data_IF_381303829142
#
_entry.id   IF_381303829142
#
_cell.length_a   1.000
_cell.length_b   1.000
_cell.length_c   1.000
_cell.angle_alpha   90.00
_cell.angle_beta   90.00
_cell.angle_gamma   90.00
#
_symmetry.space_group_name_H-M   'P 1'
#
loop_
_entity.id
_entity.type
_entity.pdbx_description
1 polymer ?
#
# COMPACT_ATOMS: atom_id res chain seq x y z
N UNK A 1 -47.05 1.51 -0.96
CA UNK A 1 -45.89 2.96 -1.11
C UNK A 1 -45.26 2.54 0.08
N UNK A 2 -44.26 1.60 0.41
CA UNK A 2 -43.42 1.61 1.66
C UNK A 2 -42.39 2.16 1.85
N UNK A 3 -42.21 2.63 3.34
CA UNK A 3 -40.75 3.53 3.17
C UNK A 3 -39.91 2.59 4.20
N UNK A 4 -39.05 1.90 3.10
CA UNK A 4 -38.12 1.34 4.02
C UNK A 4 -37.35 2.30 4.90
N UNK A 5 -37.42 2.30 5.88
CA UNK A 5 -36.26 3.44 7.17
C UNK A 5 -35.22 2.47 6.98
N UNK A 6 -34.02 3.09 6.39
CA UNK A 6 -32.79 2.78 6.66
C UNK A 6 -31.96 2.97 7.74
N UNK A 7 -32.45 1.84 8.59
CA UNK A 7 -31.27 2.18 10.06
C UNK A 7 -29.44 2.72 9.61
N UNK A 8 -28.87 4.13 9.36
CA UNK A 8 -27.79 3.73 9.25
C UNK A 8 -27.52 3.52 10.41
N UNK A 9 -26.85 2.03 10.77
CA UNK A 9 -26.06 1.40 11.71
C UNK A 9 -24.69 2.01 11.54
N UNK A 10 -24.37 2.59 11.99
CA UNK A 10 -22.61 3.42 12.29
C UNK A 10 -22.07 2.51 13.27
N UNK A 11 -21.00 1.71 12.79
CA UNK A 11 -20.49 0.56 13.05
C UNK A 11 -19.62 2.13 13.56
N UNK A 12 -18.93 2.06 15.08
CA UNK A 12 -18.08 3.05 15.70
C UNK A 12 -17.65 1.54 16.52
N UNK A 13 -16.66 1.10 16.12
CA UNK A 13 -15.22 0.18 16.43
C UNK A 13 -14.30 1.04 16.75
N UNK A 14 -13.43 1.05 17.80
CA UNK A 14 -12.09 1.97 17.62
C UNK A 14 -11.17 0.97 18.73
N UNK A 15 -10.23 0.73 18.51
CA UNK A 15 -8.83 -0.01 19.46
C UNK A 15 -7.94 0.09 18.94
N UNK A 16 -6.53 0.04 19.45
CA UNK A 16 -5.55 -0.32 18.93
C UNK A 16 -5.17 -1.76 19.45
N UNK A 17 -3.91 -2.19 18.20
CA UNK A 17 -3.78 -3.64 17.98
C UNK A 17 -2.74 -3.72 16.92
N UNK A 18 -1.60 -4.59 16.87
CA UNK A 18 -0.65 -4.78 16.00
C UNK A 18 -1.14 -5.71 14.80
N UNK A 19 -1.14 -5.15 13.46
CA UNK A 19 -0.94 -5.33 12.34
C UNK A 19 -0.32 -6.69 12.19
N UNK A 20 -0.64 -7.62 10.97
CA UNK A 20 0.21 -8.43 10.58
C UNK A 20 1.95 -8.12 10.36
N UNK A 21 2.50 -9.10 10.74
CA UNK A 21 4.37 -8.66 10.34
C UNK A 21 4.80 -9.27 9.12
N UNK A 22 4.97 -8.32 8.03
CA UNK A 22 5.66 -8.47 7.43
C UNK A 22 7.22 -8.33 6.82
N UNK A 23 7.60 -9.83 6.39
CA UNK A 23 9.39 -10.25 5.79
C UNK A 23 9.39 -10.04 4.79
N UNK A 24 10.05 -9.48 4.20
CA UNK A 24 10.63 -9.64 3.23
C UNK A 24 11.99 -9.65 2.99
N UNK A 25 12.25 -10.91 2.79
CA UNK A 25 14.06 -11.64 2.56
C UNK A 25 14.49 -11.57 1.17
N UNK A 26 13.73 -10.97 0.02
CA UNK A 26 14.36 -10.79 -1.13
C UNK A 26 14.07 -9.21 -1.85
N UNK A 27 14.97 -8.52 -1.99
CA UNK A 27 14.82 -7.07 -2.56
C UNK A 27 16.06 -6.86 -3.53
N UNK A 28 15.49 -6.56 -4.58
CA UNK A 28 16.94 -6.60 -5.94
C UNK A 28 16.50 -5.17 -6.58
N UNK A 29 17.43 -4.55 -6.50
CA UNK A 29 17.60 -3.14 -7.17
C UNK A 29 18.79 -2.84 -8.04
N UNK A 30 18.52 -2.46 -8.91
CA UNK A 30 19.69 -1.59 -9.62
C UNK A 30 19.29 -0.13 -10.37
N UNK A 31 19.99 0.46 -10.79
CA UNK A 31 20.28 1.56 -11.56
C UNK A 31 20.94 2.04 -12.92
N UNK A 32 19.94 2.91 -13.74
CA UNK A 32 20.80 3.22 -14.31
C UNK A 32 20.58 4.85 -14.72
N UNK A 33 21.39 5.49 -15.85
CA UNK A 33 21.06 6.51 -16.02
C UNK A 33 19.42 7.46 -15.49
N UNK A 34 18.86 6.86 -16.52
CA UNK A 34 17.27 7.31 -16.55
C UNK A 34 16.36 5.95 -15.86
N UNK A 35 16.60 5.11 -15.19
CA UNK A 35 15.82 4.66 -14.62
C UNK A 35 16.23 3.77 -13.31
N UNK A 36 15.28 3.53 -11.81
CA UNK A 36 15.76 2.66 -11.14
C UNK A 36 14.41 1.38 -11.42
N UNK A 37 15.11 0.20 -10.62
CA UNK A 37 14.13 -0.98 -10.69
C UNK A 37 13.63 -1.36 -9.78
N UNK A 38 13.01 -2.30 -9.01
CA UNK A 38 13.31 -3.20 -8.24
C UNK A 38 12.61 -4.97 -8.70
N UNK A 39 12.70 -5.65 -8.00
CA UNK A 39 12.40 -6.61 -7.82
C UNK A 39 12.02 -7.34 -6.14
N UNK A 40 10.81 -7.38 -5.32
CA UNK A 40 10.85 -7.69 -3.95
C UNK A 40 9.95 -9.02 -4.11
N UNK A 41 10.01 -10.01 -3.11
CA UNK A 41 9.12 -11.34 -2.57
C UNK A 41 9.39 -11.36 -0.84
N UNK A 42 8.20 -11.39 -0.44
CA UNK A 42 7.99 -11.19 0.57
C UNK A 42 6.63 -12.32 1.38
N UNK A 43 6.29 -11.99 2.85
CA UNK A 43 5.33 -12.89 3.40
C UNK A 43 5.41 -12.02 4.56
N UNK A 44 3.33 -11.93 4.13
CA UNK A 44 2.60 -11.52 5.70
C UNK A 44 2.75 -12.75 6.63
N UNK A 45 2.66 -12.36 7.96
CA UNK A 45 2.53 -13.31 9.19
C UNK A 45 0.88 -13.02 9.85
N UNK A 46 0.59 -14.07 9.87
CA UNK A 46 -1.22 -13.71 10.73
C UNK A 46 -0.71 -13.16 11.98
N UNK A 47 0.09 -12.25 12.50
CA UNK A 47 0.28 -11.78 13.80
C UNK A 47 -0.84 -10.70 14.64
N UNK A 48 -1.51 -10.42 13.65
CA UNK A 48 -2.69 -9.48 13.82
C UNK A 48 -3.85 -9.99 14.44
N UNK A 49 -3.97 -9.19 15.24
CA UNK A 49 -5.33 -10.09 15.99
C UNK A 49 -6.79 -9.80 15.23
N UNK A 50 -7.30 -11.38 15.07
CA UNK A 50 -8.17 -11.74 14.04
C UNK A 50 -9.58 -12.27 14.61
N UNK A 51 -10.78 -12.31 14.28
CA UNK A 51 -11.88 -13.29 14.94
C UNK A 51 -13.09 -12.71 13.90
N UNK A 52 -13.18 -14.09 13.56
CA UNK A 52 -14.43 -14.07 12.11
C UNK A 52 -15.76 -14.19 12.98
N UNK A 53 -16.27 -12.83 12.49
CA UNK A 53 -17.76 -11.99 12.61
C UNK A 53 -17.07 -10.84 13.66
N UNK A 54 -16.22 -10.47 13.94
CA UNK A 54 -15.53 -8.91 14.13
C UNK A 54 -15.75 -8.62 13.06
N UNK A 55 -16.33 -6.59 13.56
CA UNK A 55 -16.63 -6.12 12.41
C UNK A 55 -15.11 -5.33 12.06
N UNK A 56 -14.02 -5.10 13.07
CA UNK A 56 -12.78 -4.66 12.73
C UNK A 56 -12.17 -5.70 13.25
N UNK A 57 -10.84 -6.49 12.43
CA UNK A 57 -9.87 -7.17 12.31
C UNK A 57 -8.65 -6.18 11.70
N UNK A 58 -7.58 -6.45 12.55
CA UNK A 58 -6.32 -5.54 12.86
C UNK A 58 -4.74 -6.45 11.34
N UNK A 59 -5.51 -7.65 11.95
CA UNK A 59 -4.52 -8.79 10.61
C UNK A 59 -5.55 -9.31 9.93
N UNK A 60 -5.64 -10.21 8.76
CA UNK A 60 -6.17 -11.07 7.91
C UNK A 60 -6.57 -12.17 8.47
N UNK A 61 -5.52 -13.01 9.16
CA UNK A 61 -6.13 -14.02 10.10
C UNK A 61 -5.31 -15.38 9.06
N UNK A 62 -4.34 -15.02 8.22
CA UNK A 62 -4.20 -15.95 7.14
C UNK A 62 -2.64 -15.54 6.68
N UNK A 63 -2.03 -16.67 6.04
CA UNK A 63 -0.90 -16.02 4.88
C UNK A 63 -0.87 -15.65 3.94
N UNK A 64 0.14 -14.95 3.50
CA UNK A 64 0.06 -14.46 2.13
C UNK A 64 1.32 -13.89 1.95
N UNK A 65 1.78 -14.09 0.58
CA UNK A 65 2.70 -14.74 -0.05
C UNK A 65 2.34 -13.39 -1.03
N UNK A 66 3.56 -12.16 -1.02
CA UNK A 66 3.80 -10.99 -2.27
C UNK A 66 5.18 -11.46 -2.88
N UNK A 67 4.91 -10.91 -4.08
CA UNK A 67 5.95 -10.73 -5.37
C UNK A 67 5.92 -9.31 -5.94
N UNK A 68 6.69 -8.20 -5.50
CA UNK A 68 6.52 -6.91 -6.60
C UNK A 68 8.15 -6.93 -7.77
N UNK A 69 7.23 -6.05 -8.38
CA UNK A 69 8.33 -5.85 -9.34
C UNK A 69 8.15 -3.49 -9.60
N UNK A 70 8.50 -2.73 -9.30
CA UNK A 70 8.75 -1.61 -9.96
C UNK A 70 10.16 -0.96 -10.06
N UNK A 71 9.54 0.27 -11.06
CA UNK A 71 10.50 1.14 -11.61
C UNK A 71 10.13 2.30 -11.16
N UNK A 72 11.52 3.07 -11.21
CA UNK A 72 11.45 4.85 -11.44
C UNK A 72 11.90 5.46 -12.82
N UNK A 73 11.42 6.24 -13.71
CA UNK A 73 11.95 6.82 -14.62
C UNK A 73 11.92 8.55 -14.10
N UNK A 74 13.48 8.89 -14.40
CA UNK A 74 13.85 10.67 -14.42
C UNK A 74 14.21 10.67 -16.00
N UNK A 75 12.99 11.78 -16.44
CA UNK A 75 13.59 11.88 -17.67
C UNK A 75 14.34 12.88 -18.09
N UNK A 76 14.98 13.75 -17.09
CA UNK A 76 16.37 14.44 -17.31
C UNK A 76 17.73 13.33 -17.47
N UNK A 77 17.41 12.38 -16.77
CA UNK A 77 18.56 11.48 -16.58
C UNK A 77 18.83 12.01 -15.04
N UNK A 78 18.51 13.02 -14.22
CA UNK A 78 19.01 13.70 -13.28
C UNK A 78 17.59 12.95 -12.15
N UNK A 79 18.07 12.61 -10.76
CA UNK A 79 17.43 12.11 -10.07
C UNK A 79 16.61 12.95 -8.98
N UNK A 80 17.49 14.70 -8.89
CA UNK A 80 16.98 15.83 -8.36
C UNK A 80 15.88 16.39 -9.30
N UNK A 81 15.33 16.16 -10.64
CA UNK A 81 14.64 16.42 -11.54
C UNK A 81 13.12 15.67 -11.01
N UNK A 82 12.55 15.77 -12.05
CA UNK A 82 10.74 15.38 -11.92
C UNK A 82 10.93 13.58 -12.54
N UNK A 83 10.17 13.01 -11.40
CA UNK A 83 10.21 11.51 -11.78
C UNK A 83 9.01 11.05 -11.55
N UNK A 84 8.75 9.77 -12.49
CA UNK A 84 7.89 9.17 -12.86
C UNK A 84 7.95 7.42 -12.03
N UNK A 85 6.70 6.83 -10.90
CA UNK A 85 7.02 5.91 -10.38
C UNK A 85 5.92 4.82 -10.71
N UNK A 86 6.06 3.64 -10.47
CA UNK A 86 5.45 2.57 -10.51
C UNK A 86 5.85 1.45 -9.84
N UNK A 87 4.78 0.38 -8.86
CA UNK A 87 5.34 -0.29 -8.35
C UNK A 87 4.20 -1.46 -8.56
N UNK A 88 4.00 -2.40 -9.31
CA UNK A 88 3.14 -3.77 -9.17
C UNK A 88 3.62 -4.27 -8.05
N UNK A 89 2.34 -5.17 -7.33
CA UNK A 89 2.27 -6.39 -6.46
C UNK A 89 1.36 -6.97 -6.67
N UNK A 90 1.55 -8.18 -6.32
CA UNK A 90 0.79 -9.25 -6.31
C UNK A 90 0.96 -10.10 -5.09
N UNK A 91 -0.89 -10.48 -4.02
CA UNK A 91 -0.91 -10.81 -3.36
C UNK A 91 -1.23 -12.01 -3.48
N UNK A 92 -0.67 -13.12 -3.14
CA UNK A 92 -1.18 -14.27 -2.97
C UNK A 92 -1.46 -14.70 -1.68
N UNK A 93 -3.18 -15.31 -1.63
CA UNK A 93 -3.41 -15.32 -0.22
C UNK A 93 -4.09 -17.06 0.35
N UNK A 94 -3.58 -17.44 1.17
CA UNK A 94 -4.04 -18.15 1.62
C UNK A 94 -5.17 -18.78 2.50
N UNK A 95 -5.36 -19.84 2.59
CA UNK A 95 -6.53 -20.22 3.65
C UNK A 95 -6.84 -19.38 4.84
N UNK A 96 -8.04 -18.83 5.46
CA UNK A 96 -8.48 -18.39 6.31
C UNK A 96 -8.73 -20.07 7.43
N UNK A 97 -8.21 -19.96 9.00
CA UNK A 97 -8.73 -20.99 9.27
C UNK A 97 -9.55 -21.16 10.10
N UNK A 98 -10.59 -20.11 10.54
CA UNK A 98 -11.53 -19.79 11.32
C UNK A 98 -12.94 -20.06 10.31
N UNK A 99 -12.43 -19.22 8.93
CA UNK A 99 -13.80 -18.99 7.95
C UNK A 99 -13.84 -20.25 6.88
N UNK A 100 -12.63 -20.73 6.58
CA UNK A 100 -12.43 -22.45 6.09
C UNK A 100 -12.42 -21.55 4.33
N UNK A 101 -12.08 -19.84 4.01
CA UNK A 101 -12.49 -19.42 2.81
C UNK A 101 -10.91 -19.29 3.00
N UNK A 102 -10.33 -19.49 1.41
CA UNK A 102 -9.35 -18.74 0.60
C UNK A 102 -9.53 -17.37 0.18
N UNK A 103 -9.36 -15.97 0.41
CA UNK A 103 -9.78 -14.96 -0.28
C UNK A 103 -8.81 -14.97 -1.64
N UNK A 104 -9.24 -14.49 -2.30
CA UNK A 104 -8.70 -14.18 -3.82
C UNK A 104 -7.45 -13.14 -4.06
N UNK A 105 -7.00 -13.65 -4.63
CA UNK A 105 -6.04 -13.10 -4.72
C UNK A 105 -5.77 -11.25 -5.25
N UNK A 106 -4.56 -10.94 -5.16
CA UNK A 106 -5.34 -8.97 -5.13
C UNK A 106 -3.59 -8.63 -6.10
N UNK A 107 -4.15 -7.77 -6.84
CA UNK A 107 -3.08 -7.37 -7.32
C UNK A 107 -2.95 -5.48 -7.39
N UNK A 108 -2.57 -5.18 -6.91
CA UNK A 108 -1.85 -3.69 -6.26
C UNK A 108 -1.03 -3.19 -7.29
N UNK A 109 -1.23 -1.87 -7.98
CA UNK A 109 -0.25 -0.83 -8.65
C UNK A 109 -0.63 0.48 -8.39
N UNK A 110 0.85 0.69 -7.20
CA UNK A 110 1.18 2.01 -6.61
C UNK A 110 1.76 2.83 -8.01
N UNK A 111 1.29 4.26 -8.03
CA UNK A 111 2.36 4.74 -8.99
C UNK A 111 2.44 6.35 -8.34
N UNK A 112 3.03 7.12 -9.31
CA UNK A 112 3.30 8.45 -8.35
C UNK A 112 3.85 9.32 -9.36
N UNK A 113 4.03 10.63 -9.29
CA UNK A 113 5.15 11.35 -10.16
C UNK A 113 5.29 12.55 -8.60
N UNK A 114 6.72 12.91 -8.77
CA UNK A 114 7.40 13.12 -8.11
C UNK A 114 8.15 14.78 -8.27
N UNK A 115 8.73 15.45 -7.70
CA UNK A 115 9.91 16.19 -8.00
C UNK A 115 10.30 16.89 -6.39
N UNK A 116 11.19 17.03 -6.86
CA UNK A 116 12.58 16.94 -4.99
C UNK A 116 12.71 18.57 -5.57
N UNK A 117 12.76 19.42 -4.45
CA UNK A 117 12.82 20.33 -4.50
C UNK A 117 13.81 20.42 -2.85
N UNK A 118 14.90 21.37 -3.78
CA UNK A 118 16.16 21.45 -2.43
C UNK A 118 16.58 22.49 -2.04
N UNK A 119 16.50 23.13 -0.41
CA UNK A 119 16.86 24.34 -0.30
C UNK A 119 18.21 24.30 1.07
N UNK A 120 18.28 25.34 1.34
CA UNK A 120 19.57 25.47 2.51
C UNK A 120 21.17 25.71 1.89
N UNK A 121 21.63 25.98 2.57
CA UNK A 121 23.14 25.49 2.08
C UNK A 121 23.85 24.03 1.93
N UNK A 122 24.29 23.39 1.04
CA UNK A 122 24.57 22.27 0.75
C UNK A 122 23.65 21.52 0.87
N UNK A 123 22.07 21.65 0.25
CA UNK A 123 20.95 20.95 -0.33
C UNK A 123 20.69 20.02 0.91
N UNK A 124 20.54 20.96 2.02
CA UNK A 124 20.71 20.72 3.57
C UNK A 124 19.23 19.89 4.06
N UNK A 125 18.11 20.70 3.03
CA UNK A 125 16.80 20.09 2.75
C UNK A 125 16.43 19.50 1.66
N UNK A 126 15.23 18.75 1.67
CA UNK A 126 14.63 18.37 0.17
C UNK A 126 13.75 18.27 0.72
N UNK A 127 12.71 19.14 0.05
CA UNK A 127 10.99 18.64 0.00
C UNK A 127 10.87 17.91 -1.29
N UNK A 128 10.17 17.21 -1.32
CA UNK A 128 9.96 16.00 -2.48
C UNK A 128 8.29 16.08 -2.26
N UNK A 129 7.97 16.69 -3.37
CA UNK A 129 5.93 17.13 -3.52
C UNK A 129 5.71 16.29 -5.15
N UNK A 130 4.99 15.61 -4.59
CA UNK A 130 4.31 14.48 -5.70
C UNK A 130 2.75 14.66 -5.77
N UNK A 131 2.54 14.11 -6.28
CA UNK A 131 0.89 13.19 -6.56
C UNK A 131 0.95 11.57 -6.73
N UNK A 132 0.52 11.03 -5.75
CA UNK A 132 0.79 9.60 -5.77
C UNK A 132 -0.92 8.68 -5.51
N UNK A 133 -1.20 7.22 -5.72
CA UNK A 133 -2.14 6.59 -6.04
C UNK A 133 -1.86 5.50 -5.88
N UNK A 134 -2.93 4.50 -5.97
CA UNK A 134 -3.24 3.01 -5.79
C UNK A 134 -4.19 2.62 -6.20
N UNK A 135 -4.12 1.94 -7.78
CA UNK A 135 -5.04 0.96 -8.03
C UNK A 135 -5.01 -0.51 -7.60
N UNK A 136 -6.25 -1.02 -6.90
CA UNK A 136 -6.03 -2.38 -6.21
C UNK A 136 -7.04 -3.19 -6.94
N UNK A 137 -7.22 -4.65 -7.25
CA UNK A 137 -7.97 -5.23 -7.64
C UNK A 137 -8.22 -6.74 -7.69
N UNK A 138 -8.57 -7.40 -7.20
CA UNK A 138 -8.94 -9.14 -6.58
C UNK A 138 -8.99 -9.19 -7.84
N UNK A 139 -7.87 -9.91 -8.32
CA UNK A 139 -7.07 -10.93 -9.46
C UNK A 139 -8.39 -12.48 -9.79
N UNK A 140 -8.31 -13.03 -8.45
CA UNK A 140 -9.15 -14.16 -8.46
C UNK A 140 -9.93 -14.13 -7.89
N UNK A 141 -10.89 -15.33 -7.51
CA UNK A 141 -12.15 -15.35 -6.68
C UNK A 141 -11.79 -16.06 -5.16
N UNK A 142 -12.90 -16.15 -4.14
CA UNK A 142 -12.45 -16.64 -3.41
C UNK A 142 -12.87 -17.92 -3.78
N UNK A 143 -12.44 -18.79 -2.71
CA UNK A 143 -12.91 -20.38 -2.52
C UNK A 143 -12.61 -21.22 -1.52
N UNK A 144 -12.88 -22.34 -1.29
CA UNK A 144 -12.81 -23.07 -0.05
C UNK A 144 -14.47 -23.24 0.26
N UNK A 145 -14.60 -24.11 0.98
CA UNK A 145 -15.65 -24.86 1.89
C UNK A 145 -16.89 -23.69 1.65
N UNK A 146 -16.86 -22.65 2.48
CA UNK A 146 -17.38 -21.79 3.00
C UNK A 146 -18.00 -20.29 2.12
N UNK A 147 -16.71 -20.28 0.39
CA UNK A 147 -17.19 -19.39 0.46
C UNK A 147 -17.99 -19.09 -0.50
N UNK A 148 -18.86 -17.61 -0.73
CA UNK A 148 -19.90 -17.41 -1.53
C UNK A 148 -19.50 -18.08 -3.58
N UNK A 149 -20.66 -18.31 -4.11
CA UNK A 149 -20.76 -19.11 -4.99
C UNK A 149 -20.92 -17.54 -6.05
N UNK A 150 -21.24 -16.60 -5.70
CA UNK A 150 -21.09 -15.35 -6.88
C UNK A 150 -20.48 -14.68 -5.76
N UNK A 151 -18.94 -14.49 -5.29
CA UNK A 151 -17.93 -12.79 -5.09
C UNK A 151 -17.66 -12.24 -6.47
N UNK A 152 -17.83 -11.45 -6.49
CA UNK A 152 -17.59 -10.22 -7.34
C UNK A 152 -16.23 -9.77 -7.07
N UNK A 153 -15.53 -9.75 -7.70
CA UNK A 153 -13.95 -8.87 -7.49
C UNK A 153 -13.64 -7.80 -7.09
N UNK A 154 -13.74 -7.35 -5.62
CA UNK A 154 -13.42 -6.12 -5.56
C UNK A 154 -11.97 -5.26 -6.38
N UNK A 155 -12.47 -3.66 -6.09
CA UNK A 155 -11.66 -3.06 -7.03
C UNK A 155 -11.64 -1.15 -6.17
N UNK A 156 -10.21 -0.82 -6.31
CA UNK A 156 -10.58 0.72 -5.42
C UNK A 156 -9.13 1.13 -6.53
N UNK A 157 -9.66 2.19 -6.61
CA UNK A 157 -8.32 3.35 -7.30
C UNK A 157 -8.59 4.42 -6.20
N UNK A 158 -7.12 4.51 -5.76
CA UNK A 158 -7.51 6.59 -5.24
C UNK A 158 -5.86 7.26 -6.04
N UNK A 159 -5.84 8.70 -4.99
CA UNK A 159 -5.38 9.69 -5.54
C UNK A 159 -5.13 10.71 -4.16
N UNK A 160 -3.62 11.24 -4.42
CA UNK A 160 -3.91 12.19 -3.57
C UNK A 160 -2.07 12.93 -3.39
N UNK A 161 -1.69 13.86 -3.24
CA UNK A 161 -0.78 14.85 -2.61
C UNK A 161 0.31 13.91 -2.23
N UNK A 162 1.77 13.87 -1.67
CA UNK A 162 2.60 13.55 -1.18
C UNK A 162 3.55 14.56 -0.72
N UNK A 163 4.17 14.11 -0.09
CA UNK A 163 5.25 15.29 0.32
C UNK A 163 5.76 14.75 1.55
N UNK A 164 7.45 14.43 0.99
CA UNK A 164 8.46 13.98 1.72
C UNK A 164 9.26 15.42 2.00
N UNK A 165 9.82 15.04 3.15
CA UNK A 165 10.40 15.76 3.84
C UNK A 165 11.64 14.92 4.23
N UNK A 166 12.87 15.30 3.41
CA UNK A 166 14.03 14.35 3.23
C UNK A 166 15.32 15.54 3.75
N UNK A 167 15.74 14.47 4.91
CA UNK A 167 17.14 15.52 5.53
C UNK A 167 18.67 14.61 5.36
N UNK A 168 18.82 14.55 4.65
CA UNK A 168 20.08 13.98 4.03
C UNK A 168 21.45 13.63 5.10
N UNK A 169 21.49 15.12 5.79
CA UNK A 169 22.05 15.05 7.10
C UNK A 169 22.17 14.09 7.84
N UNK A 170 21.10 13.64 8.07
CA UNK A 170 20.21 12.67 9.42
C UNK A 170 20.14 11.33 8.83
N UNK A 171 19.76 10.89 7.58
CA UNK A 171 19.86 10.34 6.73
C UNK A 171 18.37 9.95 7.25
N UNK A 172 17.55 10.55 7.24
CA UNK A 172 16.25 10.20 7.48
C UNK A 172 15.06 11.44 6.67
N UNK A 173 14.11 10.26 6.33
CA UNK A 173 12.96 10.89 5.73
C UNK A 173 11.39 11.29 6.73
N UNK A 174 10.78 11.76 6.21
CA UNK A 174 8.99 11.86 6.92
C UNK A 174 8.34 12.37 5.52
N UNK A 175 7.35 11.38 5.57
CA UNK A 175 6.26 11.21 4.63
C UNK A 175 4.53 11.45 4.91
N UNK A 176 4.09 13.03 4.34
CA UNK A 176 2.66 12.56 4.72
C UNK A 176 1.90 12.25 3.08
N UNK A 177 1.17 11.72 3.39
CA UNK A 177 0.14 11.07 1.78
C UNK A 177 -1.23 10.70 2.38
N UNK A 178 -2.13 12.08 2.44
CA UNK A 178 -3.51 11.70 2.65
C UNK A 178 -3.70 11.66 0.75
N UNK A 179 -5.00 10.30 0.78
CA UNK A 179 -5.15 9.60 -0.49
C UNK A 179 -7.08 9.40 -0.13
N UNK A 180 -7.07 9.60 -1.41
CA UNK A 180 -9.19 9.44 -1.68
C UNK A 180 -8.96 8.20 -2.56
N UNK A 181 -9.95 7.51 -2.03
CA UNK A 181 -10.56 6.14 -2.95
C UNK A 181 -11.69 6.74 -3.72
N UNK A 182 -11.57 6.53 -5.04
CA UNK A 182 -12.83 6.80 -5.80
C UNK A 182 -12.97 5.63 -6.88
N UNK A 183 -14.02 5.53 -7.51
CA UNK A 183 -14.08 4.01 -8.65
C UNK A 183 -14.26 2.77 -8.26
N UNK A 184 -14.49 2.78 -6.43
CA UNK A 184 -14.40 1.35 -6.12
C UNK A 184 -15.82 0.94 -6.45
N UNK A 185 -15.76 -0.60 -6.43
CA UNK A 185 -16.52 -1.72 -6.67
C UNK A 185 -16.16 -3.21 -5.66
N UNK A 186 -17.38 -3.01 -5.48
CA UNK A 186 -17.79 -4.20 -4.02
C UNK A 186 -16.45 -4.29 -2.99
N UNK A 187 -16.62 -2.71 -2.68
CA UNK A 187 -15.82 -2.43 -1.25
C UNK A 187 -16.12 -1.07 -1.03
N UNK A 188 -15.97 -0.81 0.50
CA UNK A 188 -16.30 0.61 0.70
C UNK A 188 -15.38 2.01 -0.01
N UNK A 189 -16.14 3.03 0.32
CA UNK A 189 -15.16 4.12 -0.50
C UNK A 189 -14.67 5.03 0.51
N UNK A 190 -13.32 5.14 0.96
CA UNK A 190 -12.52 5.88 2.17
C UNK A 190 -11.64 6.85 1.75
N UNK A 191 -10.96 7.42 2.90
CA UNK A 191 -9.75 8.25 2.20
C UNK A 191 -8.90 7.54 3.81
N UNK A 192 -7.35 7.46 2.78
CA UNK A 192 -6.14 6.81 4.14
C UNK A 192 -5.28 7.77 4.04
N UNK A 193 -5.04 8.00 5.51
CA UNK A 193 -3.66 9.20 5.85
C UNK A 193 -2.40 8.35 6.46
N UNK A 194 -1.46 8.55 5.69
CA UNK A 194 -0.22 7.75 5.66
C UNK A 194 0.65 9.04 6.39
N UNK A 195 1.11 8.64 7.74
CA UNK A 195 2.52 9.57 8.22
C UNK A 195 3.52 8.04 8.52
N UNK A 196 4.65 8.86 7.42
CA UNK A 196 5.61 7.52 7.40
C UNK A 196 6.74 8.79 8.26
N UNK A 197 8.04 7.62 8.72
CA UNK A 197 9.40 7.86 9.35
C UNK A 197 10.52 7.07 8.71
N UNK A 198 11.15 7.12 7.62
CA UNK A 198 12.77 6.65 7.71
C UNK A 198 13.96 6.71 7.71
N UNK A 199 14.32 6.28 8.39
CA UNK A 199 15.90 6.37 9.25
C UNK A 199 17.09 4.95 8.38
N UNK A 200 17.85 5.59 7.86
CA UNK A 200 18.96 4.81 7.40
C UNK A 200 20.03 4.49 8.19
N UNK A 201 20.35 3.26 8.51
CA UNK A 201 21.54 2.86 9.97
C UNK A 201 22.88 2.71 8.78
N UNK A 202 23.82 3.04 9.17
CA UNK A 202 25.27 3.12 8.55
C UNK A 202 25.73 4.00 7.50
N UNK A 203 26.86 4.13 7.02
CA UNK A 203 27.61 4.62 5.68
C UNK A 203 27.20 3.86 4.63
N UNK A 204 26.07 4.50 3.74
CA UNK A 204 25.48 4.35 2.81
C UNK A 204 26.64 4.65 1.32
N UNK A 205 27.54 4.75 1.87
CA UNK A 205 28.54 5.51 0.62
C UNK A 205 29.91 5.29 1.22
#
# INVERSE_FOLDING_TARGET
MNRVNGTNSQFEDSGLGLADILFVPLMLMGTSQYWDYQFGAGVFFPTGSYSAGSSLNRGSGYWEIFYSTGFAYYPSGDRKGFGISAVARIEQNFKQPQTNIQPGDDLTIDFGIDHPIAFGANHKYIFDVGLTGYWQNQITRESGANAAFDTTPYRVLALGPEIDWILPTYQSKFVVRPQWEFATRNTSQGATFWLGFVHMFGNIF
#
